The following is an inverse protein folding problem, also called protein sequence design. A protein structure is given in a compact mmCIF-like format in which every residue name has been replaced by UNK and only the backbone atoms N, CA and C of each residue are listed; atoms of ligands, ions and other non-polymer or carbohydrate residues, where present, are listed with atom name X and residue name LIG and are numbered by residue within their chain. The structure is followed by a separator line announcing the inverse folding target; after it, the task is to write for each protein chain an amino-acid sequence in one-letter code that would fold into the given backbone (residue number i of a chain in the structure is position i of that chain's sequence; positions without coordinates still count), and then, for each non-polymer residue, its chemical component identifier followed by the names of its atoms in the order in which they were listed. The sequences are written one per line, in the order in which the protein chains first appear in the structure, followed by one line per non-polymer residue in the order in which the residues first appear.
data_IF_163578381251
#
_entry.id   IF_163578381251
#
_cell.length_a   1.000
_cell.length_b   1.000
_cell.length_c   1.000
_cell.angle_alpha   90.00
_cell.angle_beta   90.00
_cell.angle_gamma   90.00
#
_symmetry.space_group_name_H-M   'P 1'
#
loop_
_entity.id
_entity.type
_entity.pdbx_description
1 polymer ?
#
# COMPACT_ATOMS: atom_id res chain seq x y z
N UNK A 1 4.67 25.24 3.17
CA UNK A 1 5.80 24.14 4.20
C UNK A 1 5.18 23.05 4.23
N UNK A 2 6.32 21.94 3.51
CA UNK A 2 5.54 20.55 3.46
C UNK A 2 5.66 19.94 5.34
N UNK A 3 5.10 18.98 5.70
CA UNK A 3 5.15 18.65 6.95
C UNK A 3 6.40 18.43 7.11
N UNK A 4 7.61 17.64 6.67
CA UNK A 4 8.68 17.13 6.66
C UNK A 4 9.96 18.85 6.64
N UNK A 5 9.44 19.76 5.67
CA UNK A 5 9.66 20.99 5.75
C UNK A 5 9.80 21.51 7.96
N UNK A 6 8.45 21.27 8.12
CA UNK A 6 8.15 22.05 9.12
C UNK A 6 8.82 20.89 11.03
N UNK A 7 8.87 19.80 10.37
CA UNK A 7 9.32 18.72 11.35
C UNK A 7 11.15 19.15 11.52
N UNK A 8 11.50 19.25 10.36
CA UNK A 8 12.99 19.95 10.59
C UNK A 8 13.17 21.13 11.34
N UNK A 9 11.95 21.89 11.38
CA UNK A 9 12.09 23.47 11.74
C UNK A 9 11.25 23.50 13.11
N UNK A 10 11.40 21.89 13.88
CA UNK A 10 10.76 21.69 15.11
C UNK A 10 9.10 22.93 15.16
N UNK A 11 8.45 22.70 13.87
CA UNK A 11 7.30 23.14 14.04
C UNK A 11 6.48 22.41 14.57
N UNK A 12 5.79 22.12 14.79
CA UNK A 12 4.48 20.84 15.40
C UNK A 12 3.47 21.57 14.70
N UNK A 13 2.80 20.71 13.39
CA UNK A 13 1.29 20.75 12.87
C UNK A 13 0.22 19.95 13.66
N UNK A 14 -0.67 20.66 13.04
CA UNK A 14 -2.21 19.77 13.17
C UNK A 14 -1.67 18.56 13.12
N UNK A 15 -1.95 18.47 11.83
CA UNK A 15 -1.49 17.04 10.93
C UNK A 15 -0.65 16.21 11.60
N UNK A 16 0.41 16.37 12.42
CA UNK A 16 1.28 15.68 13.31
C UNK A 16 0.63 15.36 14.69
N UNK A 17 -0.05 16.51 15.35
CA UNK A 17 -0.85 15.74 16.11
C UNK A 17 -2.25 14.71 16.31
N UNK A 18 -2.52 14.83 14.88
CA UNK A 18 -3.50 14.22 14.91
C UNK A 18 -3.26 13.12 14.68
N UNK A 19 -2.54 12.41 13.79
CA UNK A 19 -1.77 11.42 13.52
C UNK A 19 -0.78 10.36 14.77
N UNK A 20 0.02 11.84 15.52
CA UNK A 20 0.64 11.33 16.72
C UNK A 20 -0.30 10.48 17.74
N UNK A 21 -1.47 11.09 17.55
CA UNK A 21 -2.69 10.34 18.88
C UNK A 21 -2.80 9.49 17.89
N UNK A 22 -3.56 8.96 16.78
CA UNK A 22 -3.53 7.70 15.99
C UNK A 22 -2.85 6.62 16.35
N UNK A 23 -1.37 6.98 16.50
CA UNK A 23 -0.31 6.13 16.43
C UNK A 23 -0.18 5.59 18.15
N UNK A 24 -0.49 6.11 18.82
CA UNK A 24 -0.28 6.39 20.11
C UNK A 24 1.21 6.34 20.88
N UNK A 25 1.65 7.55 19.89
CA UNK A 25 3.08 7.86 20.37
C UNK A 25 2.73 9.51 20.33
N UNK A 26 4.19 9.99 21.05
CA UNK A 26 3.99 11.40 21.45
C UNK A 26 4.46 12.06 20.19
N UNK A 27 3.74 13.31 19.86
CA UNK A 27 4.05 14.24 18.55
C UNK A 27 4.77 14.82 18.28
N UNK A 28 6.10 15.19 19.77
CA UNK A 28 7.57 15.26 19.26
C UNK A 28 8.19 13.97 18.44
N UNK A 29 8.09 13.04 19.85
CA UNK A 29 8.70 11.73 18.45
C UNK A 29 8.20 11.27 17.44
N UNK A 30 6.97 11.75 16.80
CA UNK A 30 6.68 11.96 15.22
C UNK A 30 7.44 12.78 14.77
N UNK A 31 7.26 13.95 15.02
CA UNK A 31 7.95 15.18 14.43
C UNK A 31 9.90 14.67 14.18
N UNK A 32 10.66 14.06 15.53
CA UNK A 32 11.73 13.46 15.25
C UNK A 32 12.10 12.18 14.09
N UNK A 33 11.02 11.43 14.00
CA UNK A 33 11.26 10.73 12.82
C UNK A 33 10.96 10.91 12.10
N UNK A 34 9.52 11.99 11.56
CA UNK A 34 9.02 13.03 10.14
C UNK A 34 10.83 13.56 9.88
N UNK A 35 11.76 14.37 10.78
CA UNK A 35 12.65 14.85 10.15
C UNK A 35 13.77 14.53 10.13
N UNK A 36 14.03 12.79 10.25
CA UNK A 36 15.09 11.84 9.76
C UNK A 36 14.62 11.73 8.45
N UNK A 37 13.29 11.95 8.08
CA UNK A 37 12.60 10.94 6.80
C UNK A 37 12.17 9.25 6.92
N UNK A 38 12.54 9.13 7.92
CA UNK A 38 11.95 7.69 8.61
C UNK A 38 10.18 7.06 8.72
N UNK A 39 9.42 8.30 8.32
CA UNK A 39 8.02 8.70 8.45
C UNK A 39 7.48 9.93 7.77
N UNK A 40 6.82 9.39 6.94
CA UNK A 40 5.94 10.08 6.11
C UNK A 40 4.36 10.64 6.93
N UNK A 41 3.60 11.86 6.33
CA UNK A 41 2.55 11.94 6.95
C UNK A 41 1.63 12.17 5.11
N UNK A 42 0.67 11.69 4.85
CA UNK A 42 -0.04 11.20 3.66
C UNK A 42 -1.14 12.46 3.68
N UNK A 43 -0.64 13.47 3.67
CA UNK A 43 -2.02 14.64 3.07
C UNK A 43 -1.50 15.44 2.51
N UNK A 44 -2.09 15.50 1.05
CA UNK A 44 -2.19 16.92 0.31
C UNK A 44 -2.55 18.19 0.99
N UNK A 45 -1.68 19.13 0.64
CA UNK A 45 -2.26 20.50 1.84
C UNK A 45 -3.93 21.03 1.22
N UNK A 46 -4.06 20.73 -0.09
CA UNK A 46 -5.42 21.42 -0.37
C UNK A 46 -6.61 20.67 0.08
N UNK A 47 -6.10 19.12 0.93
CA UNK A 47 -7.22 18.27 1.25
C UNK A 47 -7.52 18.39 2.57
N UNK A 48 -8.90 18.80 3.17
CA UNK A 48 -9.48 19.08 4.53
C UNK A 48 -10.21 18.22 5.13
N UNK A 49 -10.75 17.34 4.35
CA UNK A 49 -12.05 16.28 4.80
C UNK A 49 -11.06 15.01 4.59
N UNK A 50 -9.74 14.52 5.38
CA UNK A 50 -8.61 13.61 5.24
C UNK A 50 -7.79 13.31 6.49
N UNK A 51 -8.31 11.98 6.80
CA UNK A 51 -7.03 11.55 8.02
C UNK A 51 -5.80 11.41 7.52
N UNK A 52 -5.16 12.29 8.54
CA UNK A 52 -3.19 12.18 8.20
C UNK A 52 -3.25 11.07 8.65
N UNK A 53 -2.96 10.04 7.44
CA UNK A 53 -1.71 8.81 7.58
C UNK A 53 -0.34 9.02 8.13
N UNK A 54 0.17 8.89 8.67
CA UNK A 54 1.74 8.47 9.07
C UNK A 54 2.16 7.09 8.95
N UNK A 55 2.71 6.90 8.25
CA UNK A 55 4.05 5.39 7.70
C UNK A 55 5.09 5.95 7.62
N UNK A 56 5.84 4.41 8.18
CA UNK A 56 6.77 5.02 8.38
C UNK A 56 7.14 3.64 9.74
N UNK A 57 8.47 4.61 10.06
CA UNK A 57 8.92 3.23 11.60
C UNK A 57 8.08 3.76 12.66
N UNK A 58 8.00 2.89 13.64
CA UNK A 58 7.15 2.79 14.83
C UNK A 58 5.97 3.02 14.86
N UNK A 59 5.27 3.31 13.37
CA UNK A 59 3.72 3.03 13.19
C UNK A 59 3.46 1.96 13.13
N UNK A 60 1.87 1.84 13.04
CA UNK A 60 1.16 0.69 13.01
C UNK A 60 0.99 0.29 11.38
N UNK A 61 1.56 -1.23 11.50
CA UNK A 61 1.68 -1.23 9.96
C UNK A 61 0.24 -0.84 8.61
N UNK A 62 0.21 -0.18 7.47
CA UNK A 62 -0.57 0.66 7.02
C UNK A 62 -1.15 -0.58 5.87
N UNK A 63 -2.36 -0.46 5.21
CA UNK A 63 -3.07 -1.25 4.22
C UNK A 63 -3.18 -0.67 2.94
N UNK A 64 -2.98 -0.18 1.49
CA UNK A 64 -3.20 -0.21 1.20
C UNK A 64 -4.57 -0.67 0.07
N UNK A 65 -5.79 -0.20 -0.35
CA UNK A 65 -6.29 -0.50 -1.37
C UNK A 65 -6.24 -0.06 -2.64
N UNK A 66 -6.36 -0.98 -3.68
CA UNK A 66 -6.26 -0.21 -4.96
C UNK A 66 -7.85 -0.59 -6.10
N UNK A 67 -8.28 0.51 -6.11
CA UNK A 67 -9.58 0.35 -7.29
C UNK A 67 -9.53 1.44 -8.36
N UNK A 68 -10.22 1.62 -9.33
CA UNK A 68 -10.28 2.28 -10.37
C UNK A 68 -10.75 1.37 -11.61
N UNK A 69 -11.45 2.25 -13.01
CA UNK A 69 -11.74 1.96 -14.06
C UNK A 69 -10.94 1.30 -14.86
N UNK A 70 -11.44 0.57 -15.73
CA UNK A 70 -11.00 -0.05 -17.16
C UNK A 70 -11.56 0.46 -18.20
N UNK A 71 -10.66 0.22 -19.42
CA UNK A 71 -11.72 0.45 -20.73
C UNK A 71 -12.76 -0.37 -21.08
N UNK A 72 -12.88 -1.25 -20.04
CA UNK A 72 -13.65 -2.50 -20.95
C UNK A 72 -14.86 -2.14 -19.85
N UNK A 73 -14.59 -1.97 -18.48
CA UNK A 73 -15.52 -1.65 -17.58
C UNK A 73 -15.78 -0.36 -16.80
N UNK A 74 -16.37 0.59 -17.05
CA UNK A 74 -16.11 1.98 -16.30
C UNK A 74 -17.29 2.41 -15.61
N UNK A 75 -17.40 1.95 -14.18
CA UNK A 75 -18.80 2.57 -13.55
C UNK A 75 -18.24 2.71 -12.52
N UNK A 76 -18.57 4.78 -12.16
CA UNK A 76 -18.07 5.06 -11.06
C UNK A 76 -18.50 4.97 -10.21
N UNK A 77 -20.05 4.54 -9.78
CA UNK A 77 -20.26 4.59 -8.67
C UNK A 77 -20.34 3.43 -8.33
N UNK A 78 -19.91 2.39 -8.60
CA UNK A 78 -19.06 0.82 -8.56
C UNK A 78 -17.83 1.06 -7.59
N UNK A 79 -16.92 1.98 -8.53
CA UNK A 79 -15.77 2.19 -7.51
C UNK A 79 -16.21 3.07 -6.75
N UNK A 80 -17.11 3.98 -6.03
CA UNK A 80 -17.46 4.48 -5.37
C UNK A 80 -17.90 3.37 -4.00
N UNK A 81 -18.43 2.47 -4.59
CA UNK A 81 -19.14 1.40 -3.61
C UNK A 81 -17.78 0.85 -3.05
N UNK A 82 -17.06 0.46 -3.77
CA UNK A 82 -15.19 -0.39 -3.66
C UNK A 82 -14.61 0.57 -2.51
N UNK A 83 -14.58 2.04 -2.78
CA UNK A 83 -14.03 3.32 -1.57
C UNK A 83 -14.72 2.87 -0.49
N UNK A 84 -16.05 3.02 -0.13
CA UNK A 84 -16.54 2.21 0.68
C UNK A 84 -16.27 1.23 1.29
N UNK A 85 -16.57 0.12 0.48
CA UNK A 85 -16.33 -0.94 1.28
C UNK A 85 -14.94 -0.97 1.87
N UNK A 86 -13.74 -0.66 1.14
CA UNK A 86 -12.32 -0.31 1.37
C UNK A 86 -12.27 0.36 2.91
N UNK A 87 -12.64 1.28 3.02
CA UNK A 87 -12.48 2.37 4.09
C UNK A 87 -13.57 1.27 5.52
N UNK A 88 -14.48 0.75 4.66
CA UNK A 88 -15.45 0.48 6.16
C UNK A 88 -14.78 -0.69 6.92
N UNK A 89 -13.88 -1.97 6.24
CA UNK A 89 -12.73 -2.93 6.12
C UNK A 89 -11.61 -3.34 6.93
N UNK A 90 -11.52 -1.07 6.98
CA UNK A 90 -10.00 -0.72 7.18
C UNK A 90 -8.94 -0.98 6.64
N UNK A 91 -8.91 0.15 5.37
CA UNK A 91 -8.01 0.57 4.34
C UNK A 91 -7.52 1.68 5.45
N UNK A 92 -5.95 1.70 5.25
CA UNK A 92 -5.69 3.08 5.73
C UNK A 92 -5.25 4.12 4.74
N UNK A 93 -4.95 3.76 3.41
CA UNK A 93 -5.61 4.67 1.88
C UNK A 93 -5.99 3.62 1.32
N UNK A 94 -6.21 4.47 0.16
CA UNK A 94 -6.82 3.86 -1.19
C UNK A 94 -5.82 4.28 -2.54
N UNK A 95 -5.75 3.65 -4.01
CA UNK A 95 -5.55 4.60 -5.02
C UNK A 95 -6.34 4.42 -6.02
N UNK A 96 -6.21 5.16 -6.83
CA UNK A 96 -6.96 5.26 -7.96
C UNK A 96 -6.53 4.90 -9.19
N UNK A 97 -6.40 3.89 -9.45
CA UNK A 97 -6.10 3.07 -10.74
C UNK A 97 -6.59 3.79 -12.10
N UNK A 98 -7.55 4.50 -12.08
CA UNK A 98 -8.50 3.98 -13.55
C UNK A 98 -7.83 4.49 -14.68
N UNK A 99 -7.93 3.85 -15.81
CA UNK A 99 -7.83 3.56 -16.97
C UNK A 99 -8.59 3.80 -17.94
N UNK A 100 -9.96 4.08 -17.24
CA UNK A 100 -11.20 4.02 -18.43
C UNK A 100 -11.79 5.15 -18.57
N UNK A 101 -12.40 5.60 -19.17
CA UNK A 101 -13.61 6.91 -19.10
C UNK A 101 -12.80 8.36 -18.75
N UNK A 102 -13.51 9.09 -18.02
CA UNK A 102 -12.94 10.48 -17.80
C UNK A 102 -12.51 10.27 -16.58
N UNK A 103 -10.95 10.07 -16.45
CA UNK A 103 -10.27 9.97 -15.17
C UNK A 103 -10.06 10.77 -14.39
N UNK A 104 -9.78 12.40 -14.94
CA UNK A 104 -10.45 13.29 -14.38
C UNK A 104 -11.63 13.57 -13.07
N UNK A 105 -12.66 13.63 -14.45
CA UNK A 105 -14.01 13.47 -13.29
C UNK A 105 -14.08 12.62 -12.34
N UNK A 106 -13.24 11.05 -12.45
CA UNK A 106 -13.66 10.11 -11.49
C UNK A 106 -12.41 10.43 -10.19
N UNK A 107 -11.29 10.87 -10.59
CA UNK A 107 -10.86 10.73 -9.55
C UNK A 107 -11.02 12.35 -8.45
N UNK A 108 -11.45 12.95 -9.17
CA UNK A 108 -12.21 14.47 -8.61
C UNK A 108 -13.34 13.79 -7.76
N UNK A 109 -14.41 12.87 -8.39
CA UNK A 109 -15.30 12.03 -7.64
C UNK A 109 -14.81 11.05 -6.40
N UNK A 110 -13.73 10.56 -6.56
CA UNK A 110 -13.07 9.63 -5.44
C UNK A 110 -12.56 10.40 -4.20
N UNK A 111 -11.90 11.73 -4.32
CA UNK A 111 -11.12 12.44 -3.56
C UNK A 111 -12.52 13.15 -3.11
N UNK A 112 -12.83 13.71 -3.45
CA UNK A 112 -14.55 14.33 -2.64
C UNK A 112 -15.33 13.40 -1.67
N UNK A 113 -14.99 11.91 -1.85
CA UNK A 113 -15.92 10.92 -1.19
C UNK A 113 -14.86 10.09 -0.18
N UNK A 114 -13.42 10.51 -0.16
CA UNK A 114 -12.53 9.86 0.27
C UNK A 114 -11.92 10.18 2.12
N UNK A 115 -12.57 9.54 2.67
CA UNK A 115 -12.15 9.90 4.22
C UNK A 115 -10.25 9.51 4.39
N UNK A 116 -9.80 9.35 3.99
CA UNK A 116 -8.05 8.53 3.88
C UNK A 116 -7.75 9.04 2.78
N UNK A 117 -6.00 9.16 2.81
CA UNK A 117 -5.59 9.12 1.84
C UNK A 117 -5.47 8.72 0.49
N UNK A 118 -5.90 9.49 -0.64
CA UNK A 118 -5.86 8.65 -2.33
C UNK A 118 -4.74 9.24 -2.61
N UNK A 119 -4.00 7.69 -3.24
CA UNK A 119 -3.06 7.61 -4.14
C UNK A 119 -3.28 7.36 -5.83
N UNK A 120 -2.43 7.80 -6.49
CA UNK A 120 -2.41 7.94 -8.18
C UNK A 120 -1.22 7.11 -8.64
N UNK A 121 -0.93 7.00 -10.03
CA UNK A 121 -0.45 6.84 -10.84
C UNK A 121 -0.38 7.23 -11.95
N UNK A 122 -0.03 9.01 -12.12
CA UNK A 122 -0.27 9.69 -13.28
C UNK A 122 -0.01 9.13 -14.27
N UNK A 123 1.02 8.48 -14.78
CA UNK A 123 1.57 7.93 -15.86
C UNK A 123 0.61 7.15 -17.34
N UNK A 124 -0.65 6.37 -16.00
CA UNK A 124 -1.66 5.94 -16.72
C UNK A 124 -2.33 6.71 -17.19
N UNK A 125 -2.58 8.19 -17.27
CA UNK A 125 -3.30 9.34 -17.63
C UNK A 125 -3.22 9.51 -18.41
N UNK A 126 -1.85 10.13 -18.68
CA UNK A 126 -1.03 10.79 -19.77
C UNK A 126 -1.00 9.82 -20.54
N UNK A 127 -0.61 8.08 -20.32
CA UNK A 127 -0.63 7.28 -21.77
C UNK A 127 -2.14 6.75 -21.82
N UNK A 128 -3.59 6.92 -21.16
CA UNK A 128 -4.86 7.37 -21.76
C UNK A 128 -5.10 8.23 -22.88
N UNK A 129 -4.20 10.02 -22.19
CA UNK A 129 -4.43 10.92 -23.20
C UNK A 129 -3.81 10.76 -24.59
N UNK A 130 -2.68 9.82 -24.59
CA UNK A 130 -2.01 9.65 -25.86
C UNK A 130 -2.83 9.07 -26.77
N UNK A 131 -3.21 7.37 -26.14
CA UNK A 131 -4.67 6.53 -26.58
C UNK A 131 -5.73 7.68 -27.18
N UNK A 132 -6.45 8.35 -26.53
CA UNK A 132 -7.83 9.36 -27.23
C UNK A 132 -7.72 9.96 -28.09
N UNK A 133 -5.88 10.44 -28.45
CA UNK A 133 -5.66 11.34 -29.30
C UNK A 133 -4.67 10.15 -30.79
N UNK A 134 -5.00 9.10 -30.67
CA UNK A 134 -4.07 8.06 -31.71
C UNK A 134 -2.68 8.25 -31.05
N UNK A 135 -1.83 8.43 -30.89
CA UNK A 135 -0.86 8.60 -31.35
C UNK A 135 0.03 7.47 -29.97
N UNK A 136 1.24 6.87 -30.41
CA UNK A 136 1.53 5.22 -29.43
C UNK A 136 1.92 6.28 -28.35
N UNK A 137 1.52 5.23 -27.05
CA UNK A 137 2.08 5.94 -25.66
C UNK A 137 3.70 6.04 -25.73
N UNK A 138 5.28 5.81 -26.73
CA UNK A 138 6.34 6.22 -26.29
C UNK A 138 6.47 7.35 -26.84
N UNK A 139 5.57 8.50 -27.45
CA UNK A 139 5.90 9.67 -28.34
C UNK A 139 5.32 10.90 -27.13
N UNK A 140 4.95 10.20 -26.07
CA UNK A 140 5.02 11.07 -24.75
C UNK A 140 5.57 12.07 -24.84
N UNK A 141 5.45 13.45 -24.33
CA UNK A 141 7.11 14.03 -24.29
C UNK A 141 7.19 14.58 -22.53
N UNK A 142 7.81 14.98 -22.26
CA UNK A 142 8.29 15.06 -20.63
C UNK A 142 6.73 15.57 -20.19
N UNK A 143 6.62 16.88 -20.83
CA UNK A 143 5.38 17.60 -20.18
C UNK A 143 4.34 17.11 -20.13
N UNK A 144 4.11 16.13 -21.27
CA UNK A 144 2.78 15.54 -20.66
C UNK A 144 2.82 14.41 -19.62
N UNK A 145 3.67 14.04 -19.61
CA UNK A 145 3.81 13.49 -18.14
C UNK A 145 4.22 13.92 -16.76
N UNK A 146 4.65 15.16 -16.60
CA UNK A 146 4.72 16.34 -15.77
C UNK A 146 3.24 17.11 -15.70
N UNK A 147 2.61 17.46 -16.38
CA UNK A 147 1.68 17.90 -16.36
C UNK A 147 0.24 17.28 -16.09
N UNK A 148 0.65 16.00 -16.64
CA UNK A 148 -0.32 14.91 -15.73
C UNK A 148 -0.23 14.71 -13.81
N UNK A 149 0.98 14.94 -13.42
CA UNK A 149 1.59 14.92 -11.68
C UNK A 149 1.49 16.13 -11.42
N UNK A 150 1.27 17.31 -12.01
CA UNK A 150 0.88 18.61 -11.26
C UNK A 150 -1.12 18.26 -11.74
N UNK A 151 -1.37 18.44 -12.10
CA UNK A 151 -2.68 18.38 -12.73
C UNK A 151 -3.60 17.34 -11.00
N UNK A 152 -3.00 15.88 -10.73
CA UNK A 152 -3.60 15.13 -9.91
C UNK A 152 -3.19 16.10 -8.48
N UNK A 153 -2.14 16.40 -8.46
CA UNK A 153 -1.32 17.15 -7.34
C UNK A 153 -2.08 18.41 -6.83
N UNK A 154 -3.00 19.08 -8.37
CA UNK A 154 -3.90 20.65 -8.04
C UNK A 154 -5.02 19.62 -7.48
N UNK A 155 -5.54 18.73 -8.50
CA UNK A 155 -7.01 18.23 -7.49
C UNK A 155 -6.79 17.14 -6.23
N UNK A 156 -6.00 17.03 -5.52
CA UNK A 156 -5.47 16.76 -4.30
C UNK A 156 -5.19 15.24 -4.16
N UNK A 157 -4.56 14.83 -4.66
CA UNK A 157 -3.71 13.48 -4.69
C UNK A 157 -3.16 13.52 -3.22
N UNK A 158 -3.04 12.59 -2.89
CA UNK A 158 -2.21 12.95 -1.05
C UNK A 158 -0.88 12.23 -1.67
N UNK A 159 -0.56 11.25 -2.15
CA UNK A 159 0.75 10.69 -2.70
C UNK A 159 0.78 9.70 -4.18
N UNK A 160 1.81 10.58 -5.19
CA UNK A 160 1.87 9.97 -6.48
C UNK A 160 3.11 8.62 -6.66
N UNK A 161 2.58 7.79 -7.23
CA UNK A 161 3.52 6.81 -7.24
C UNK A 161 4.47 7.41 -8.93
N UNK A 162 5.55 7.38 -8.86
CA UNK A 162 6.71 7.81 -9.93
C UNK A 162 7.37 6.93 -10.23
N UNK A 163 7.86 6.45 -11.52
CA UNK A 163 8.95 5.16 -11.60
C UNK A 163 10.51 6.05 -12.10
N UNK A 164 10.19 6.85 -11.29
CA UNK A 164 12.16 7.76 -11.50
C UNK A 164 12.75 6.62 -11.51
N UNK A 165 13.01 5.67 -10.62
CA UNK A 165 14.15 4.90 -10.63
C UNK A 165 14.06 3.61 -12.07
N UNK A 166 13.37 3.90 -13.45
CA UNK A 166 13.31 2.77 -14.20
C UNK A 166 14.27 3.84 -15.06
N UNK A 167 15.76 3.63 -15.31
CA UNK A 167 16.35 4.40 -16.17
C UNK A 167 16.85 3.41 -17.21
N UNK A 168 17.76 4.01 -17.39
CA UNK A 168 18.39 3.12 -18.67
C UNK A 168 19.45 2.04 -17.83
N UNK A 169 19.77 2.54 -17.59
CA UNK A 169 20.74 1.71 -16.77
C UNK A 169 20.09 0.17 -15.92
N UNK A 170 19.15 0.21 -15.43
CA UNK A 170 17.55 -0.53 -15.05
C UNK A 170 17.38 -1.48 -16.39
N UNK A 171 16.97 -0.77 -17.19
CA UNK A 171 16.62 -1.62 -19.00
C UNK A 171 18.14 -2.68 -18.91
N UNK A 172 19.28 -1.64 -19.50
CA UNK A 172 20.34 -2.41 -19.55
C UNK A 172 20.31 -3.47 -19.11
N UNK A 173 20.88 -3.13 -17.26
CA UNK A 173 20.74 -4.37 -16.17
C UNK A 173 20.11 -5.90 -16.74
N UNK A 174 17.91 -5.33 -16.87
CA UNK A 174 17.21 -6.13 -17.08
C UNK A 174 17.71 -7.13 -18.12
N UNK A 175 18.18 -6.22 -19.37
CA UNK A 175 18.05 -6.60 -20.81
C UNK A 175 19.43 -7.92 -20.66
N UNK A 176 19.98 -7.50 -20.65
CA UNK A 176 21.62 -8.80 -19.51
C UNK A 176 20.87 -9.67 -19.29
N UNK A 177 20.62 -9.46 -18.19
CA UNK A 177 20.10 -11.13 -16.90
C UNK A 177 19.20 -11.71 -17.51
N UNK A 178 18.01 -11.36 -18.24
CA UNK A 178 16.91 -11.91 -18.87
C UNK A 178 16.05 -12.05 -17.67
N UNK A 179 14.57 -12.35 -17.71
CA UNK A 179 13.86 -12.47 -16.59
C UNK A 179 12.60 -13.49 -17.39
N UNK A 180 11.96 -14.05 -16.57
CA UNK A 180 10.87 -15.20 -17.30
C UNK A 180 9.71 -14.06 -17.38
N UNK A 181 9.20 -13.18 -16.46
CA UNK A 181 8.31 -12.52 -16.58
C UNK A 181 8.44 -10.56 -17.13
N UNK A 182 9.59 -10.53 -17.29
CA UNK A 182 9.96 -9.47 -18.20
C UNK A 182 9.82 -8.49 -16.96
N UNK A 183 9.11 -7.19 -17.28
CA UNK A 183 8.37 -6.30 -16.25
C UNK A 183 6.99 -6.16 -16.40
N UNK A 184 6.54 -6.19 -15.37
CA UNK A 184 5.28 -6.69 -14.73
C UNK A 184 4.21 -5.07 -14.09
N UNK A 185 5.47 -4.52 -14.36
CA UNK A 185 5.25 -2.55 -13.81
C UNK A 185 4.47 -2.38 -14.72
N UNK A 186 3.26 -1.80 -14.49
CA UNK A 186 2.10 -1.25 -16.17
C UNK A 186 2.82 0.40 -16.37
N UNK A 187 3.40 1.06 -15.14
CA UNK A 187 3.76 1.77 -15.03
C UNK A 187 5.83 2.00 -15.76
N UNK A 188 6.04 1.29 -14.64
CA UNK A 188 7.40 0.76 -15.54
C UNK A 188 7.92 -0.02 -16.76
N UNK A 189 7.14 -0.52 -17.06
CA UNK A 189 7.12 -1.22 -18.76
C UNK A 189 7.04 0.44 -19.77
N UNK A 190 6.09 1.21 -19.63
CA UNK A 190 5.50 2.42 -20.21
C UNK A 190 7.20 3.46 -20.04
N UNK A 191 7.52 3.32 -18.80
CA UNK A 191 9.01 4.16 -19.02
C UNK A 191 10.07 3.33 -19.39
N UNK A 192 10.62 1.62 -19.35
CA UNK A 192 11.19 1.46 -20.38
C UNK A 192 11.07 0.99 -21.49
N UNK A 193 9.55 1.30 -22.38
CA UNK A 193 9.32 1.05 -23.81
C UNK A 193 9.50 2.53 -24.27
N UNK A 194 9.44 3.37 -23.18
CA UNK A 194 9.64 4.99 -23.71
C UNK A 194 11.37 5.10 -24.58
N UNK A 195 12.21 4.75 -23.50
CA UNK A 195 13.87 4.51 -22.83
C UNK A 195 14.21 4.16 -24.58
N UNK A 196 13.72 2.98 -24.78
CA UNK A 196 13.89 2.26 -25.74
C UNK A 196 13.58 2.76 -26.84
N UNK A 197 12.52 3.34 -26.84
CA UNK A 197 12.23 4.06 -28.52
C UNK A 197 12.94 5.67 -28.91
N UNK A 198 12.86 5.69 -27.76
CA UNK A 198 13.54 7.41 -27.80
C UNK A 198 15.30 6.88 -27.58
N UNK A 199 16.08 6.50 -27.02
CA UNK A 199 17.14 5.99 -26.69
C UNK A 199 17.63 7.32 -25.68
N UNK A 200 16.77 7.74 -25.22
CA UNK A 200 16.69 9.05 -23.99
C UNK A 200 16.69 8.42 -22.47
N UNK A 201 17.42 9.32 -21.68
CA UNK A 201 16.94 9.05 -20.14
C UNK A 201 15.45 9.02 -19.84
N UNK A 202 15.11 8.21 -18.87
CA UNK A 202 13.74 8.87 -18.25
C UNK A 202 13.26 10.04 -17.85
N UNK A 203 12.77 10.52 -18.40
CA UNK A 203 12.17 12.14 -17.80
C UNK A 203 12.27 12.52 -16.64
N UNK A 204 11.03 11.35 -16.04
CA UNK A 204 11.16 11.53 -14.03
C UNK A 204 12.46 11.27 -13.49
N UNK A 205 13.49 10.87 -13.83
CA UNK A 205 14.90 11.00 -13.59
C UNK A 205 15.50 11.66 -13.63
N UNK A 206 15.82 12.33 -15.05
CA UNK A 206 16.84 13.23 -15.97
C UNK A 206 15.88 14.61 -15.10
N UNK A 207 14.95 14.88 -14.74
CA UNK A 207 14.69 16.31 -14.90
C UNK A 207 13.58 16.25 -13.50
N UNK A 208 14.32 15.61 -12.05
CA UNK A 208 13.79 14.70 -11.50
C UNK A 208 13.52 16.19 -10.12
N UNK A 209 14.37 17.26 -10.12
CA UNK A 209 13.84 18.56 -9.65
C UNK A 209 13.01 19.10 -10.26
N UNK A 210 12.16 19.36 -11.27
CA UNK A 210 10.84 19.88 -12.06
C UNK A 210 9.37 18.93 -10.92
N UNK A 211 10.54 17.32 -10.32
CA UNK A 211 9.18 16.18 -9.73
C UNK A 211 9.40 17.44 -7.99
N UNK A 212 10.19 17.25 -8.25
CA UNK A 212 10.49 17.82 -6.42
C UNK A 212 9.39 19.39 -6.03
N UNK A 213 9.67 20.16 -7.46
CA UNK A 213 9.19 21.37 -7.18
C UNK A 213 7.33 21.05 -7.05
N UNK A 214 7.15 20.36 -7.87
CA UNK A 214 5.62 20.32 -7.90
C UNK A 214 5.51 19.46 -6.53
N UNK A 215 6.34 18.13 -6.09
CA UNK A 215 6.01 18.18 -4.58
C UNK A 215 5.58 19.10 -3.85
N UNK A 216 6.65 19.60 -3.47
CA UNK A 216 6.85 20.82 -2.47
C UNK A 216 5.59 21.72 -2.58
N UNK A 217 5.49 22.04 -3.69
CA UNK A 217 4.31 23.20 -4.26
C UNK A 217 3.26 22.62 -3.69
N UNK A 218 2.51 20.81 -3.25
CA UNK A 218 1.72 20.58 -2.82
C UNK A 218 1.40 20.16 -1.50
N UNK A 219 3.04 19.69 -0.81
CA UNK A 219 2.85 18.74 0.23
C UNK A 219 2.75 16.99 -0.15
N UNK A 220 2.50 17.19 -1.54
CA UNK A 220 2.54 15.23 -2.27
C UNK A 220 3.49 15.14 -1.79
N UNK A 221 2.85 13.56 -1.09
CA UNK A 221 3.56 12.50 -0.95
C UNK A 221 4.56 11.90 -2.16
N UNK A 222 5.75 11.79 -2.94
CA UNK A 222 6.46 10.54 -3.73
C UNK A 222 6.30 9.63 -3.11
N UNK A 223 5.75 8.76 -3.72
CA UNK A 223 6.11 6.81 -3.76
C UNK A 223 6.79 6.71 -4.78
N UNK A 224 7.94 6.39 -4.44
CA UNK A 224 8.96 6.26 -5.84
C UNK A 224 8.88 4.39 -6.07
N UNK A 225 8.20 4.45 -7.24
CA UNK A 225 7.39 3.30 -8.13
C UNK A 225 8.79 2.50 -8.26
N UNK A 226 8.06 0.55 -7.92
CA UNK A 226 9.08 -0.30 -8.50
C UNK A 226 8.86 -1.05 -9.53
N UNK A 227 9.08 -0.13 -10.73
CA UNK A 227 9.15 -0.33 -12.10
C UNK A 227 9.86 -1.57 -12.47
N UNK A 228 10.82 -1.85 -11.73
CA UNK A 228 11.97 -3.27 -12.29
C UNK A 228 11.34 -4.26 -10.45
N UNK A 229 10.16 -4.10 -10.39
CA UNK A 229 9.98 -5.24 -9.33
C UNK A 229 9.74 -7.10 -10.03
N UNK A 230 9.72 -7.94 -8.84
CA UNK A 230 9.87 -8.82 -9.75
C UNK A 230 8.33 -9.71 -9.87
N UNK A 231 7.70 -10.07 -11.36
CA UNK A 231 6.44 -10.96 -11.50
C UNK A 231 6.33 -12.40 -11.31
N UNK A 232 7.31 -13.04 -10.68
CA UNK A 232 7.35 -14.37 -10.76
C UNK A 232 8.32 -14.46 -9.41
N UNK A 233 8.55 -15.93 -8.84
CA UNK A 233 9.81 -16.04 -7.79
C UNK A 233 10.98 -16.04 -8.70
N UNK A 234 11.00 -16.86 -9.49
CA UNK A 234 12.36 -17.23 -10.57
C UNK A 234 13.33 -15.00 -10.94
N UNK A 235 12.15 -14.28 -11.00
CA UNK A 235 12.37 -13.11 -11.39
C UNK A 235 13.26 -11.83 -10.02
N UNK A 236 12.87 -12.76 -8.72
CA UNK A 236 13.11 -12.12 -7.51
C UNK A 236 14.62 -11.87 -7.00
N UNK A 237 14.75 -10.67 -6.35
CA UNK A 237 15.82 -9.92 -5.96
C UNK A 237 17.20 -10.16 -7.16
N UNK A 238 16.37 -9.88 -8.36
CA UNK A 238 17.48 -9.81 -9.51
C UNK A 238 18.44 -8.56 -9.47
N UNK A 239 19.12 -8.19 -10.73
CA UNK A 239 19.90 -7.51 -11.12
C UNK A 239 19.21 -5.96 -11.30
N UNK A 240 18.32 -6.16 -12.10
CA UNK A 240 17.33 -5.05 -12.14
C UNK A 240 16.61 -4.27 -10.98
N UNK A 241 15.94 -5.13 -10.57
CA UNK A 241 15.16 -4.91 -9.15
C UNK A 241 16.21 -4.46 -8.21
N UNK A 242 17.36 -5.14 -7.83
CA UNK A 242 18.74 -4.16 -6.97
C UNK A 242 18.91 -2.93 -7.50
N UNK A 243 19.13 -2.75 -8.86
CA UNK A 243 19.55 -1.92 -9.40
C UNK A 243 18.78 -0.58 -9.43
N UNK A 244 17.41 -0.37 -9.56
CA UNK A 244 16.28 0.16 -9.54
C UNK A 244 16.52 0.47 -8.01
N UNK A 245 16.10 -0.34 -6.81
CA UNK A 245 16.23 0.24 -5.96
C UNK A 245 17.46 0.93 -5.13
N UNK A 246 18.72 0.86 -5.67
CA UNK A 246 19.78 1.70 -5.38
C UNK A 246 19.49 3.35 -6.38
N UNK A 247 19.10 3.44 -6.99
CA UNK A 247 18.30 4.26 -7.69
C UNK A 247 17.36 5.77 -6.80
N UNK A 248 16.48 4.30 -6.44
CA UNK A 248 15.47 5.10 -5.35
C UNK A 248 16.07 5.61 -4.12
N UNK A 249 17.10 4.74 -3.65
CA UNK A 249 17.63 5.48 -2.27
C UNK A 249 18.33 7.18 -2.68
N UNK A 250 18.76 6.98 -3.71
CA UNK A 250 19.83 8.29 -4.36
C UNK A 250 19.09 10.04 -4.59
N UNK A 251 17.04 9.04 -5.06
CA UNK A 251 16.73 10.13 -5.58
C UNK A 251 15.89 10.28 -4.17
N UNK A 252 15.63 9.17 -2.99
CA UNK A 252 15.13 9.75 -1.85
C UNK A 252 15.56 10.65 -0.95
N UNK A 253 16.92 10.45 -1.24
CA UNK A 253 17.99 11.34 -0.75
C UNK A 253 17.87 12.52 -1.09
N UNK A 254 17.51 12.88 -2.32
CA UNK A 254 17.31 14.15 -3.04
C UNK A 254 16.42 14.77 -2.62
N UNK A 255 15.51 14.14 -2.45
CA UNK A 255 14.05 14.54 -2.47
C UNK A 255 13.59 15.20 -0.76
N UNK A 256 14.48 14.60 -0.29
CA UNK A 256 14.82 14.52 1.68
C UNK A 256 15.58 16.07 1.91
N UNK A 257 16.42 15.92 0.88
CA UNK A 257 16.95 17.44 0.57
C UNK A 257 16.46 18.59 0.35
N UNK A 258 15.75 18.52 -0.20
CA UNK A 258 14.16 19.58 -0.92
C UNK A 258 12.89 19.45 0.01
N UNK A 259 13.35 18.99 1.16
CA UNK A 259 12.02 18.87 2.38
C UNK A 259 10.74 18.19 1.37
N UNK A 260 10.55 17.62 0.61
CA UNK A 260 9.75 16.67 -0.02
C UNK A 260 9.30 15.30 0.67
N UNK A 261 8.47 14.50 1.10
CA UNK A 261 8.31 13.51 1.26
C UNK A 261 8.61 12.12 0.23
N UNK A 262 8.73 11.12 1.01
CA UNK A 262 9.36 9.93 0.08
C UNK A 262 9.19 8.69 1.16
N UNK A 263 8.35 7.52 0.17
CA UNK A 263 8.16 6.71 0.67
C UNK A 263 8.47 5.78 -0.68
N UNK A 264 9.57 4.68 -0.72
CA UNK A 264 10.41 4.18 -1.54
C UNK A 264 8.50 2.58 -1.77
N UNK A 265 8.06 2.11 -2.86
CA UNK A 265 7.86 0.79 -3.43
C UNK A 265 8.86 -0.02 -3.99
N UNK A 266 7.73 -1.49 -3.08
CA UNK A 266 8.64 -2.42 -3.20
C UNK A 266 8.17 -4.31 -3.75
N UNK A 267 8.99 -4.96 -3.98
CA UNK A 267 8.55 -5.95 -4.88
C UNK A 267 7.07 -6.88 -4.47
N UNK A 268 6.57 -7.32 -5.48
CA UNK A 268 5.62 -8.16 -5.67
C UNK A 268 5.56 -10.06 -5.40
N UNK A 269 6.64 -10.38 -6.36
CA UNK A 269 6.57 -11.59 -6.17
C UNK A 269 7.76 -12.28 -5.91
N UNK A 270 8.23 -12.72 -4.09
CA UNK A 270 9.11 -12.96 -3.86
C UNK A 270 8.82 -14.00 -2.94
N UNK A 271 10.02 -15.35 -3.06
CA UNK A 271 10.09 -16.38 -2.21
C UNK A 271 9.99 -16.11 -0.43
N UNK A 272 9.89 -16.63 0.39
CA UNK A 272 10.05 -16.46 1.85
C UNK A 272 10.92 -15.99 2.32
N UNK A 273 12.29 -17.25 1.81
CA UNK A 273 13.41 -16.72 2.22
C UNK A 273 14.25 -15.81 1.94
N UNK A 274 14.09 -14.84 1.01
CA UNK A 274 14.38 -13.64 0.48
C UNK A 274 13.74 -12.17 0.84
N UNK A 275 12.64 -12.33 1.58
CA UNK A 275 11.80 -11.46 2.05
C UNK A 275 12.48 -10.47 2.89
N UNK A 276 13.62 -11.04 4.09
CA UNK A 276 13.90 -10.49 5.25
C UNK A 276 14.84 -9.24 4.35
N UNK A 277 15.70 -10.35 3.66
CA UNK A 277 16.81 -9.22 2.99
C UNK A 277 16.46 -8.44 1.85
N UNK A 278 15.43 -8.28 1.15
CA UNK A 278 14.67 -7.29 0.51
C UNK A 278 14.29 -5.89 1.47
N UNK A 279 13.66 -6.07 2.75
CA UNK A 279 13.46 -5.13 3.48
C UNK A 279 14.52 -4.46 4.25
N UNK A 280 16.11 -5.82 4.62
CA UNK A 280 17.08 -5.14 5.10
C UNK A 280 17.55 -4.24 3.83
N UNK A 281 17.73 -4.80 2.66
CA UNK A 281 18.37 -3.87 1.37
C UNK A 281 17.96 -2.61 1.54
N UNK A 282 16.51 -2.50 1.50
CA UNK A 282 15.48 -1.05 1.70
C UNK A 282 15.89 -0.60 2.38
N UNK A 283 15.94 -0.60 3.62
CA UNK A 283 16.23 -0.05 5.01
C UNK A 283 17.36 0.75 4.71
N UNK A 284 18.55 -0.38 4.23
CA UNK A 284 19.61 0.60 4.38
C UNK A 284 20.38 1.35 3.51
N UNK A 285 19.68 1.01 1.76
CA UNK A 285 20.29 1.93 0.57
C UNK A 285 19.23 3.36 0.70
N UNK A 286 18.23 3.49 1.11
CA UNK A 286 16.99 4.34 1.32
C UNK A 286 17.15 5.10 2.18
N UNK A 287 18.02 5.01 3.32
CA UNK A 287 18.02 5.54 4.93
C UNK A 287 16.73 5.54 5.76
N UNK A 288 15.97 4.04 5.72
CA UNK A 288 15.12 4.34 6.69
C UNK A 288 13.80 4.68 6.13
N UNK A 289 13.78 5.12 4.63
CA UNK A 289 12.13 5.76 4.12
C UNK A 289 11.05 4.82 4.29
N UNK A 290 9.74 4.82 4.58
CA UNK A 290 8.44 4.09 4.78
C UNK A 290 8.76 3.64 3.35
N UNK A 291 8.78 1.95 3.52
CA UNK A 291 8.44 0.80 2.32
C UNK A 291 7.00 0.19 2.03
N UNK A 292 6.82 0.57 1.23
CA UNK A 292 5.54 -0.24 0.51
C UNK A 292 5.68 -1.13 -0.42
N UNK A 293 5.08 -2.30 0.22
CA UNK A 293 5.16 -3.28 -1.04
C UNK A 293 4.09 -4.04 -1.16
N UNK A 294 3.96 -4.31 -2.56
CA UNK A 294 2.78 -5.45 -3.39
C UNK A 294 2.77 -6.95 -2.66
N UNK A 295 2.27 -7.29 -1.78
CA UNK A 295 2.62 -7.85 -1.04
C UNK A 295 3.34 -8.56 0.09
N UNK A 296 4.27 -9.21 -0.48
CA UNK A 296 4.79 -10.13 -1.68
C UNK A 296 4.23 -11.38 -1.38
N UNK A 297 3.97 -11.78 -2.69
CA UNK A 297 3.24 -13.21 -2.78
C UNK A 297 4.56 -14.17 -3.05
N UNK A 298 4.45 -15.31 -2.12
CA UNK A 298 5.19 -16.44 -1.64
C UNK A 298 5.21 -17.53 -2.96
N UNK A 299 4.35 -17.45 -3.74
CA UNK A 299 3.89 -18.44 -4.40
C UNK A 299 3.43 -18.19 -5.50
N UNK A 300 3.70 -18.86 -7.01
CA UNK A 300 2.86 -18.08 -8.19
C UNK A 300 1.93 -19.44 -8.85
N UNK A 301 1.66 -20.17 -7.96
CA UNK A 301 0.44 -21.24 -8.47
C UNK A 301 -0.49 -21.25 -8.18
N UNK A 302 -1.27 -20.23 -7.42
CA UNK A 302 -2.57 -20.14 -6.81
C UNK A 302 -3.45 -18.71 -6.98
N UNK A 303 -3.26 -18.48 -8.68
CA UNK A 303 -3.83 -17.56 -8.80
C UNK A 303 -5.84 -18.07 -8.38
N UNK A 304 -6.02 -16.76 -7.81
CA UNK A 304 -7.70 -17.07 -7.23
C UNK A 304 -7.46 -17.23 -5.36
N UNK A 305 -6.19 -16.65 -5.11
CA UNK A 305 -6.13 -17.44 -4.23
C UNK A 305 -4.78 -16.24 -3.67
N UNK A 306 -4.33 -15.25 -4.69
CA UNK A 306 -3.26 -14.68 -4.23
C UNK A 306 -2.89 -13.07 -3.35
N UNK A 307 -4.36 -13.11 -2.87
CA UNK A 307 -4.68 -12.77 -1.13
C UNK A 307 -3.76 -12.84 0.03
N UNK A 308 -3.87 -14.77 -0.14
CA UNK A 308 -3.46 -15.43 0.30
C UNK A 308 -1.93 -15.47 0.82
N UNK A 309 -1.70 -15.71 -0.52
CA UNK A 309 -0.39 -15.87 -0.96
C UNK A 309 0.63 -14.67 -0.76
N UNK A 310 0.33 -13.36 -0.73
CA UNK A 310 0.38 -12.44 -0.79
C UNK A 310 -0.03 -12.07 0.65
N UNK A 311 -0.42 -12.38 1.29
CA UNK A 311 -0.40 -12.38 3.43
C UNK A 311 0.56 -12.57 4.00
N UNK A 312 0.82 -14.23 3.67
CA UNK A 312 1.91 -14.74 4.26
C UNK A 312 3.41 -14.07 4.08
N UNK A 313 3.71 -13.53 2.42
CA UNK A 313 4.69 -12.61 2.20
C UNK A 313 4.57 -11.33 3.16
N UNK A 314 3.45 -10.46 3.23
CA UNK A 314 3.41 -9.07 3.40
C UNK A 314 3.34 -9.38 4.87
N UNK A 315 2.95 -9.96 5.73
CA UNK A 315 3.30 -10.92 7.04
C UNK A 315 4.58 -10.59 7.63
N UNK A 316 5.61 -11.17 6.61
CA UNK A 316 6.83 -11.70 6.98
C UNK A 316 7.29 -10.02 6.82
N UNK A 317 7.14 -9.77 5.38
CA UNK A 317 7.88 -8.11 5.12
C UNK A 317 7.72 -7.07 6.10
N UNK A 318 6.38 -7.25 6.44
CA UNK A 318 5.95 -5.82 7.39
C UNK A 318 6.66 -6.50 9.00
N UNK A 319 6.58 -7.61 9.54
CA UNK A 319 7.27 -7.88 10.31
C UNK A 319 9.26 -7.84 10.85
N UNK A 320 9.31 -7.31 9.42
CA UNK A 320 10.76 -7.35 8.58
C UNK A 320 11.26 -5.98 8.30
N UNK A 321 10.38 -4.68 8.38
CA UNK A 321 10.32 -3.63 7.64
C UNK A 321 9.67 -3.05 6.73
N UNK A 322 8.48 -3.58 6.72
CA UNK A 322 7.72 -2.93 5.39
C UNK A 322 6.55 -2.13 6.31
N UNK A 323 6.37 -1.03 6.03
CA UNK A 323 5.34 -0.04 6.52
C UNK A 323 4.52 0.03 6.10
N UNK A 324 3.91 -0.16 4.87
CA UNK A 324 2.71 -0.51 3.85
C UNK A 324 2.87 -1.53 3.10
N UNK A 325 1.39 -1.85 3.49
CA UNK A 325 1.20 -2.80 2.60
C UNK A 325 0.24 -2.89 1.55
N UNK A 326 0.28 -2.68 0.26
CA UNK A 326 -0.82 -2.88 -1.09
C UNK A 326 -1.20 -4.07 -1.23
N UNK A 327 -2.38 -4.20 -0.53
CA UNK A 327 -3.38 -5.22 -0.70
C UNK A 327 -3.13 -6.24 -2.14
N UNK A 328 -3.78 -7.89 -2.07
CA UNK A 328 -3.72 -8.16 -3.21
C UNK A 328 -4.94 -9.04 -3.10
N UNK A 329 -5.56 -9.14 -4.13
CA UNK A 329 -7.26 -9.32 -4.59
C UNK A 329 -7.41 -11.07 -4.72
N UNK A 330 -8.71 -11.62 -4.53
CA UNK A 330 -8.40 -12.82 -4.99
C UNK A 330 -8.89 -12.96 -6.71
N UNK A 331 -9.28 -11.65 -6.70
CA UNK A 331 -8.85 -11.64 -8.23
C UNK A 331 -7.67 -11.05 -9.20
N UNK A 332 -6.67 -10.98 -8.48
CA UNK A 332 -5.20 -10.76 -8.91
C UNK A 332 -4.91 -12.08 -10.24
N UNK A 333 -4.40 -11.06 -11.09
CA UNK A 333 -4.03 -11.68 -12.31
C UNK A 333 -4.97 -12.74 -12.81
N UNK A 334 -6.57 -12.65 -12.53
CA UNK A 334 -7.09 -12.88 -13.49
C UNK A 334 -8.48 -12.09 -13.98
N UNK A 335 -9.02 -11.31 -13.15
CA UNK A 335 -9.93 -9.99 -13.72
C UNK A 335 -9.70 -8.90 -12.41
N UNK A 336 -10.52 -7.67 -12.56
CA UNK A 336 -10.74 -6.56 -12.11
C UNK A 336 -11.57 -6.94 -11.01
N UNK A 337 -11.12 -6.47 -9.57
CA UNK A 337 -11.99 -7.36 -8.04
C UNK A 337 -13.41 -6.20 -8.17
N UNK A 338 -14.36 -6.93 -7.66
CA UNK A 338 -15.63 -6.30 -7.61
C UNK A 338 -15.23 -5.85 -6.66
N UNK A 339 -16.82 -5.68 -5.61
CA UNK A 339 -16.75 -5.10 -3.59
C UNK A 339 -16.11 -6.45 -3.03
N UNK A 340 -16.82 -7.81 -2.91
CA UNK A 340 -16.27 -8.69 -2.12
C UNK A 340 -15.00 -8.96 -2.73
N UNK A 341 -14.57 -9.16 -3.67
CA UNK A 341 -12.70 -9.15 -3.97
C UNK A 341 -12.26 -7.94 -3.76
N UNK A 342 -12.44 -7.08 -3.44
CA UNK A 342 -12.28 -5.67 -2.46
C UNK A 342 -12.09 -6.04 -0.69
N UNK A 343 -13.40 -6.22 -0.28
CA UNK A 343 -13.42 -6.44 1.00
C UNK A 343 -12.72 -7.96 1.23
N UNK A 344 -12.41 -8.45 1.03
CA UNK A 344 -11.78 -9.69 1.09
C UNK A 344 -9.86 -9.40 1.40
N UNK A 345 -9.45 -8.75 0.04
CA UNK A 345 -8.00 -8.02 0.15
C UNK A 345 -7.58 -7.62 0.97
N UNK A 346 -8.76 -6.29 1.44
CA UNK A 346 -8.14 -5.52 2.56
C UNK A 346 -8.30 -6.42 4.17
N UNK A 347 -9.18 -6.81 4.20
CA UNK A 347 -9.40 -7.99 6.05
C UNK A 347 -8.24 -8.60 5.18
N UNK A 348 -8.07 -9.42 4.81
CA UNK A 348 -6.95 -10.39 4.33
C UNK A 348 -5.42 -9.66 5.00
N UNK A 349 -5.27 -8.26 4.24
CA UNK A 349 -4.33 -7.64 4.10
C UNK A 349 -3.76 -7.01 5.76
N UNK A 350 -5.14 -6.67 6.21
CA UNK A 350 -5.49 -6.47 8.14
C UNK A 350 -5.11 -7.41 8.30
N UNK A 351 -5.35 -8.42 8.39
CA UNK A 351 -4.77 -9.61 8.72
C UNK A 351 -2.82 -9.92 9.17
N UNK A 352 -2.47 -9.86 7.87
CA UNK A 352 -1.30 -9.65 7.84
C UNK A 352 -0.55 -8.51 8.64
N UNK A 353 -0.89 -7.17 8.20
CA UNK A 353 -0.48 -6.26 9.45
C UNK A 353 -0.65 -6.26 10.85
N UNK A 354 -1.81 -6.70 11.40
CA UNK A 354 -2.02 -6.63 12.64
C UNK A 354 -1.12 -8.14 13.07
N UNK A 355 -0.64 -9.18 12.42
CA UNK A 355 0.47 -10.18 12.70
C UNK A 355 1.52 -9.48 13.14
N UNK A 356 2.41 -8.64 11.88
CA UNK A 356 3.06 -7.93 11.87
C UNK A 356 3.03 -7.02 13.16
N UNK A 357 2.14 -6.45 13.10
CA UNK A 357 2.29 -5.14 14.49
C UNK A 357 2.29 -5.95 15.79
N UNK A 358 2.15 -7.03 16.16
CA UNK A 358 2.25 -7.86 17.42
C UNK A 358 4.18 -8.19 16.98
N UNK A 359 4.32 -8.43 16.62
CA UNK A 359 5.96 -9.29 15.82
C UNK A 359 6.60 -8.05 16.05
N UNK A 360 6.21 -6.91 16.12
CA UNK A 360 6.72 -5.19 16.08
C UNK A 360 6.64 -4.84 17.87
N UNK A 361 5.76 -5.40 18.67
CA UNK A 361 5.55 -4.91 19.92
C UNK A 361 4.23 -3.37 19.54
N UNK A 362 4.04 -3.57 18.56
CA UNK A 362 2.62 -2.44 18.37
C UNK A 362 1.94 -1.95 19.45
N UNK A 363 2.18 -0.94 20.08
CA UNK A 363 1.15 -0.71 21.47
C UNK A 363 -0.49 -1.13 21.35
N UNK A 364 -0.89 -2.04 21.89
CA UNK A 364 -2.31 -2.77 21.85
C UNK A 364 -2.66 -3.57 21.05
N UNK A 365 -1.93 -3.92 20.03
CA UNK A 365 -2.18 -5.03 19.19
C UNK A 365 -1.88 -6.37 19.82
N UNK A 366 -1.41 -6.81 20.95
CA UNK A 366 -1.57 -8.40 21.39
C UNK A 366 -2.69 -8.16 22.22
N UNK A 367 -2.85 -6.65 23.12
CA UNK A 367 -4.21 -6.85 24.03
C UNK A 367 -5.49 -7.24 23.36
N UNK A 368 -5.67 -6.75 21.92
CA UNK A 368 -6.70 -7.29 21.42
C UNK A 368 -6.71 -8.84 21.39
N UNK A 369 -5.89 -9.00 20.80
CA UNK A 369 -6.02 -10.91 21.16
C UNK A 369 -5.88 -11.43 21.96
N UNK A 370 -5.24 -11.00 23.65
CA UNK A 370 -5.51 -11.41 24.60
C UNK A 370 -7.57 -11.09 24.93
N UNK A 371 -7.99 -10.07 24.60
CA UNK A 371 -9.34 -10.08 24.73
C UNK A 371 -9.86 -10.59 23.82
N UNK A 372 -10.06 -10.97 22.84
CA UNK A 372 -10.53 -12.19 21.91
C UNK A 372 -10.34 -13.55 22.87
N UNK A 373 -9.31 -13.79 23.23
CA UNK A 373 -8.68 -14.64 24.02
C UNK A 373 -9.65 -15.06 25.35
N UNK A 374 -10.19 -14.22 26.16
CA UNK A 374 -10.89 -13.64 27.37
C UNK A 374 -12.43 -14.29 26.83
N UNK A 375 -12.81 -13.69 25.79
CA UNK A 375 -14.19 -13.91 25.55
C UNK A 375 -14.16 -15.28 24.80
N UNK A 376 -13.40 -15.40 24.28
CA UNK A 376 -13.73 -17.65 23.98
C UNK A 376 -13.44 -18.30 25.33
N UNK A 377 -12.59 -17.70 25.93
CA UNK A 377 -12.61 -18.28 27.58
C UNK A 377 -14.33 -18.35 28.15
N UNK A 378 -14.30 -17.52 27.96
CA UNK A 378 -16.08 -17.26 28.61
C UNK A 378 -17.16 -17.77 28.22
N UNK A 379 -16.92 -18.17 26.81
CA UNK A 379 -18.05 -18.72 25.75
C UNK A 379 -18.60 -17.43 25.26
N UNK A 380 -18.09 -15.98 25.91
CA UNK A 380 -18.77 -14.84 25.29
C UNK A 380 -19.01 -14.75 23.88
N UNK A 381 -20.22 -15.04 22.98
CA UNK A 381 -20.03 -15.39 21.31
C UNK A 381 -20.28 -13.54 20.92
N UNK A 382 -21.03 -13.44 21.80
CA UNK A 382 -21.25 -11.81 21.31
C UNK A 382 -19.93 -10.85 21.51
N UNK A 383 -18.95 -10.70 22.80
CA UNK A 383 -17.96 -9.95 22.42
C UNK A 383 -17.11 -10.71 21.42
N UNK A 384 -17.00 -12.31 21.42
CA UNK A 384 -15.99 -12.50 20.28
C UNK A 384 -16.45 -11.93 18.83
N UNK A 385 -17.71 -11.94 18.87
CA UNK A 385 -18.05 -11.48 17.43
C UNK A 385 -17.68 -10.04 17.10
N UNK A 386 -18.00 -9.09 18.16
CA UNK A 386 -17.43 -7.94 18.38
C UNK A 386 -16.18 -7.41 17.94
N UNK A 387 -15.36 -8.48 19.37
CA UNK A 387 -13.98 -8.13 18.96
C UNK A 387 -13.31 -8.87 17.41
N UNK A 388 -14.07 -9.92 16.71
CA UNK A 388 -13.31 -9.50 15.37
C UNK A 388 -13.17 -8.99 14.79
N UNK A 389 -12.55 -9.20 12.92
CA UNK A 389 -11.52 -8.12 12.77
C UNK A 389 -13.27 -8.54 11.71
N UNK A 390 -13.90 -9.27 11.01
CA UNK A 390 -15.50 -9.36 10.61
C UNK A 390 -16.07 -9.80 11.30
N UNK A 391 -16.90 -8.85 11.85
CA UNK A 391 -17.73 -8.99 13.11
C UNK A 391 -19.00 -9.66 12.13
N UNK A 392 -19.35 -9.03 10.95
CA UNK A 392 -20.48 -9.64 9.89
C UNK A 392 -20.16 -10.94 9.71
N UNK A 393 -19.04 -11.68 9.22
CA UNK A 393 -18.76 -12.43 8.71
C UNK A 393 -18.43 -13.73 9.82
N UNK A 394 -18.12 -13.44 11.26
CA UNK A 394 -18.30 -14.14 12.27
C UNK A 394 -19.41 -14.26 12.32
N UNK A 395 -20.17 -13.60 12.84
CA UNK A 395 -21.56 -13.74 13.01
C UNK A 395 -22.97 -14.47 12.16
N UNK A 396 -22.17 -14.23 10.92
CA UNK A 396 -22.69 -14.71 10.12
C UNK A 396 -22.75 -16.79 9.86
N UNK A 397 -21.54 -16.78 10.27
CA UNK A 397 -20.91 -18.02 10.60
C UNK A 397 -21.55 -18.85 12.05
N UNK A 398 -21.82 -18.24 12.90
CA UNK A 398 -21.95 -18.61 13.86
C UNK A 398 -23.11 -18.86 13.84
N UNK A 399 -23.82 -18.32 13.50
CA UNK A 399 -25.46 -17.97 13.32
C UNK A 399 -25.93 -19.51 12.13
N UNK A 400 -25.05 -19.68 11.30
CA UNK A 400 -25.25 -20.90 10.31
C UNK A 400 -25.17 -22.31 11.05
N UNK A 401 -24.74 -22.46 12.39
CA UNK A 401 -24.63 -23.55 13.23
C UNK A 401 -25.05 -23.37 14.44
N UNK A 402 -26.65 -24.59 14.02
CA UNK A 402 -27.53 -25.19 15.25
C UNK A 402 -26.46 -25.99 16.00
N UNK A 403 -26.51 -25.50 17.48
CA UNK A 403 -25.97 -26.16 18.70
C UNK A 403 -26.90 -26.77 19.64
N UNK A 404 -26.37 -28.24 20.00
CA UNK A 404 -27.81 -28.77 21.44
C UNK A 404 -27.26 -28.40 22.45
N UNK A 405 -26.21 -27.48 22.49
CA UNK A 405 -25.93 -26.99 23.49
C UNK A 405 -25.81 -25.17 23.47
N UNK A 406 -26.36 -24.32 24.06
CA UNK A 406 -26.80 -22.85 23.71
C UNK A 406 -24.83 -22.48 23.78
N UNK A 407 -23.92 -22.78 24.77
CA UNK A 407 -22.91 -22.65 25.57
C UNK A 407 -21.49 -22.81 24.24
N UNK A 408 -21.49 -23.77 23.71
CA UNK A 408 -20.36 -24.46 22.93
C UNK A 408 -20.28 -24.32 21.37
N UNK A 409 -19.84 -24.84 20.73
CA UNK A 409 -19.66 -24.32 19.46
C UNK A 409 -19.87 -25.86 18.78
N UNK A 410 -20.45 -26.12 17.38
CA UNK A 410 -20.56 -27.24 16.70
C UNK A 410 -19.55 -28.14 17.09
N UNK A 411 -18.56 -27.55 16.64
CA UNK A 411 -17.34 -28.65 16.42
C UNK A 411 -17.11 -29.45 17.75
N UNK A 412 -17.23 -29.08 18.63
CA UNK A 412 -17.04 -29.94 19.76
C UNK A 412 -18.44 -30.36 20.47
N UNK A 413 -19.23 -29.65 20.73
CA UNK A 413 -20.84 -29.27 21.40
C UNK A 413 -20.18 -29.89 23.03
N UNK A 414 -20.64 -30.85 23.56
CA UNK A 414 -20.40 -31.27 24.66
C UNK A 414 -19.09 -31.83 25.09
N UNK A 415 -18.07 -31.32 24.51
CA UNK A 415 -16.51 -32.11 24.70
C UNK A 415 -16.02 -30.51 24.63
N UNK A 416 -16.36 -29.95 25.37
CA UNK A 416 -15.90 -28.28 24.85
C UNK A 416 -14.57 -28.45 25.37
N UNK A 417 -13.20 -28.27 25.45
CA UNK A 417 -12.23 -28.59 25.99
C UNK A 417 -12.65 -27.76 27.36
N UNK A 418 -12.48 -25.80 26.63
CA UNK A 418 -12.79 -24.46 27.42
C UNK A 418 -13.85 -25.02 28.45
N UNK A 419 -15.27 -25.53 28.32
CA UNK A 419 -16.11 -25.68 29.21
C UNK A 419 -15.84 -26.44 30.53
N UNK A 420 -15.26 -28.14 29.99
CA UNK A 420 -14.61 -28.74 30.92
C UNK A 420 -13.55 -28.26 31.63
N UNK A 421 -12.82 -27.62 31.32
CA UNK A 421 -11.38 -27.20 32.04
C UNK A 421 -12.20 -25.92 32.98
N UNK A 422 -12.76 -25.37 32.44
CA UNK A 422 -13.25 -24.13 33.25
C UNK A 422 -14.32 -24.64 34.25
N UNK A 423 -14.91 -25.65 34.06
CA UNK A 423 -16.10 -25.53 35.23
C UNK A 423 -15.26 -26.95 36.38
N UNK A 424 -14.09 -27.59 35.65
CA UNK A 424 -13.16 -28.64 36.60
C UNK A 424 -12.36 -27.56 37.46
N UNK A 425 -12.09 -26.18 36.97
CA UNK A 425 -11.21 -25.14 37.85
C UNK A 425 -11.68 -24.13 38.82
N UNK A 426 -13.44 -24.43 38.54
CA UNK A 426 -14.11 -23.72 39.54
C UNK A 426 -14.80 -24.35 40.32
N UNK A 427 -14.46 -25.63 40.59
CA UNK A 427 -14.48 -26.55 41.81
C UNK A 427 -13.50 -26.37 42.80
#
# INVERSE_FOLDING_TARGET
MTQLESAKKGIITGEMKEAAAAEKISVKELASLMASGAVVITKNKARKNVRPTAVGEKMRVKVNANIGTSQDICDVDMELKKLAAAVKYGADAVMDLSTGGDINAIRKKIIANSVIPVGTVPVYQAAVEMIKTKKPIHTMTADDMFSSIENHAEDGVDFVTVHCGVTRKSVEALAMQGRLLDIVSRGGSMHAVWIMKNKMENPLFSDYDRLLEIAYKHDLTLSLGDGMRPGCLSDATDRAQVQELITLGELAKRAYEKNVQVMIEGPGHVPISDIPANMRLQKKLCNNAPFYVLGPLVTDIAPGYDHITSAIGGAIAASNGADFLCYVTPAEHLKLPDIEDVKQGVIVTRIAAHAADIARGFPGALEWDNQMAAARKNLDWEKQIELAIDPELAKKMRDSCKTSTEDACTMCGGLCAIKELKDALSK
#
